data_IF_971607859140
#
_entry.id   IF_971607859140
#
_cell.length_a   1.000
_cell.length_b   1.000
_cell.length_c   1.000
_cell.angle_alpha   90.00
_cell.angle_beta   90.00
_cell.angle_gamma   90.00
#
_symmetry.space_group_name_H-M   'P 1'
#
loop_
_entity.id
_entity.type
_entity.pdbx_description
1 polymer ?
#
# COMPACT_ATOMS: atom_id res chain seq x y z
N UNK A 1 19.84 -3.74 11.05
CA UNK A 1 20.25 -2.45 11.76
C UNK A 1 19.13 -1.70 12.22
N UNK A 2 18.58 -1.24 11.36
CA UNK A 2 16.45 -0.86 11.62
C UNK A 2 16.38 -0.93 12.71
N UNK A 3 15.81 -2.27 13.24
CA UNK A 3 15.08 -2.92 14.27
C UNK A 3 16.08 -2.90 15.42
N UNK A 4 17.72 -2.55 15.50
CA UNK A 4 18.52 -1.85 16.49
C UNK A 4 18.13 -0.81 16.99
N UNK A 5 17.54 -0.26 15.68
CA UNK A 5 17.17 1.82 16.27
C UNK A 5 15.92 1.55 16.51
N UNK A 6 15.01 0.32 16.95
CA UNK A 6 13.88 0.38 16.85
C UNK A 6 12.74 0.75 15.71
N UNK A 7 12.92 1.16 14.59
CA UNK A 7 12.27 1.17 13.50
C UNK A 7 11.79 -0.45 13.18
N UNK A 8 10.29 -0.40 12.52
CA UNK A 8 9.94 -0.62 11.63
C UNK A 8 10.52 -1.47 10.27
N UNK A 9 9.89 -1.92 10.00
CA UNK A 9 10.67 -2.12 8.03
C UNK A 9 9.09 -2.34 7.21
N UNK A 10 9.51 -1.55 6.32
CA UNK A 10 8.67 -2.04 5.09
C UNK A 10 9.73 -2.41 3.91
N UNK A 11 9.43 -3.72 3.58
CA UNK A 11 10.26 -4.33 2.46
C UNK A 11 9.66 -4.52 0.88
N UNK A 12 10.39 -4.41 0.19
CA UNK A 12 9.99 -4.82 -1.33
C UNK A 12 8.57 -3.69 -1.80
N UNK A 13 9.43 -2.51 -1.17
CA UNK A 13 8.61 -1.12 -2.04
C UNK A 13 9.27 -0.59 -2.97
N UNK A 14 8.72 0.88 -3.26
CA UNK A 14 9.47 1.75 -3.75
C UNK A 14 10.62 2.00 -3.85
N UNK A 15 10.94 2.31 -2.54
CA UNK A 15 12.19 2.08 -1.99
C UNK A 15 13.60 1.55 -2.74
N UNK A 16 13.17 -0.48 -2.43
CA UNK A 16 13.88 -1.45 -3.08
C UNK A 16 13.53 -0.76 -4.71
N UNK A 17 12.95 -0.08 -5.30
CA UNK A 17 13.02 0.26 -6.89
C UNK A 17 12.08 -1.23 -7.39
N UNK A 18 11.39 -1.80 -6.56
CA UNK A 18 9.60 -2.50 -6.99
C UNK A 18 9.52 -1.70 -8.41
N UNK A 19 9.02 -2.70 -9.26
CA UNK A 19 8.88 -2.13 -10.67
C UNK A 19 9.39 -1.23 -11.29
N UNK A 20 10.85 -0.89 -10.65
CA UNK A 20 11.85 -0.43 -11.65
C UNK A 20 13.23 -0.97 -11.47
N UNK A 21 13.09 -2.02 -12.04
CA UNK A 21 14.40 -2.59 -11.83
C UNK A 21 14.41 -4.19 -10.96
N UNK A 22 13.53 -3.89 -9.96
CA UNK A 22 13.32 -4.73 -8.46
C UNK A 22 12.10 -5.64 -9.02
N UNK A 23 11.99 -6.55 -9.62
CA UNK A 23 10.90 -7.59 -10.18
C UNK A 23 10.88 -8.63 -9.06
N UNK A 24 9.57 -9.29 -9.30
CA UNK A 24 8.31 -10.00 -8.44
C UNK A 24 9.65 -10.95 -8.14
N UNK A 25 10.43 -11.59 -8.72
CA UNK A 25 11.03 -12.81 -8.50
C UNK A 25 12.23 -12.61 -7.36
N UNK A 26 12.87 -11.44 -7.67
CA UNK A 26 13.86 -10.99 -6.97
C UNK A 26 13.07 -10.25 -5.40
N UNK A 27 11.99 -10.02 -5.55
CA UNK A 27 10.96 -9.73 -4.33
C UNK A 27 11.06 -10.58 -3.47
N UNK A 28 10.48 -11.95 -4.21
CA UNK A 28 10.09 -12.92 -3.14
C UNK A 28 11.00 -13.54 -2.36
N UNK A 29 12.44 -13.20 -2.93
CA UNK A 29 13.64 -14.01 -2.28
C UNK A 29 13.88 -12.83 -1.15
N UNK A 30 13.84 -11.59 -1.19
CA UNK A 30 14.03 -10.54 0.09
C UNK A 30 12.75 -11.06 0.69
N UNK A 31 11.41 -11.09 0.87
CA UNK A 31 10.40 -11.07 1.59
C UNK A 31 10.59 -12.25 2.42
N UNK A 32 11.06 -13.74 1.64
CA UNK A 32 11.31 -15.05 2.07
C UNK A 32 12.44 -14.46 3.03
N UNK A 33 13.61 -14.18 2.78
CA UNK A 33 15.11 -13.85 3.64
C UNK A 33 14.69 -13.16 5.07
N UNK A 34 13.65 -11.80 4.60
CA UNK A 34 13.44 -10.54 5.78
C UNK A 34 12.72 -11.13 7.01
N UNK A 35 11.22 -11.98 6.35
CA UNK A 35 10.77 -12.41 7.03
C UNK A 35 11.40 -13.62 8.18
N UNK A 36 12.16 -14.69 7.54
CA UNK A 36 12.87 -15.33 8.20
C UNK A 36 13.70 -15.26 9.17
N UNK A 37 14.66 -13.52 9.09
CA UNK A 37 15.46 -12.64 9.49
C UNK A 37 14.68 -12.55 10.73
N UNK A 38 13.73 -11.94 10.99
CA UNK A 38 12.87 -10.97 11.87
C UNK A 38 12.58 -11.71 12.79
N UNK A 39 12.09 -13.43 12.17
CA UNK A 39 11.65 -14.13 13.49
C UNK A 39 13.08 -13.97 14.49
N UNK A 40 14.27 -14.09 14.16
CA UNK A 40 15.57 -14.19 15.18
C UNK A 40 15.52 -12.92 15.69
N UNK A 41 14.85 -11.68 15.63
CA UNK A 41 15.27 -10.62 16.11
C UNK A 41 14.28 -10.52 16.90
N UNK A 42 14.13 -9.86 18.34
CA UNK A 42 13.56 -9.56 19.35
C UNK A 42 12.65 -8.15 19.02
N UNK A 43 11.30 -8.31 18.95
CA UNK A 43 10.67 -6.98 18.53
C UNK A 43 10.57 -6.80 17.19
N UNK A 44 11.11 -7.34 16.26
CA UNK A 44 11.45 -7.17 15.27
C UNK A 44 9.83 -6.94 14.26
N UNK A 45 9.51 -6.03 13.88
CA UNK A 45 8.02 -5.88 12.76
C UNK A 45 8.54 -5.55 11.70
N UNK A 46 7.92 -6.17 10.71
CA UNK A 46 8.17 -6.77 9.50
C UNK A 46 6.63 -6.63 8.26
N UNK A 47 6.83 -5.85 7.68
CA UNK A 47 5.49 -5.49 6.50
C UNK A 47 6.09 -5.57 5.30
N UNK A 48 5.34 -6.33 4.12
CA UNK A 48 6.18 -6.46 2.61
C UNK A 48 4.82 -6.05 1.67
N UNK A 49 5.47 -5.38 0.80
CA UNK A 49 4.80 -5.41 -0.19
C UNK A 49 3.89 -6.05 -1.43
N UNK A 50 3.15 -6.25 -1.45
CA UNK A 50 2.53 -6.93 -2.52
C UNK A 50 1.37 -6.00 -3.15
N UNK A 51 1.71 -6.33 -4.62
CA UNK A 51 1.24 -5.22 -5.78
C UNK A 51 0.95 -6.67 -6.90
N UNK A 52 1.21 -5.44 -8.38
CA UNK A 52 1.08 -6.67 -9.19
C UNK A 52 1.97 -6.67 -10.55
N UNK A 53 3.05 -6.64 -9.81
CA UNK A 53 4.55 -6.00 -10.57
C UNK A 53 4.45 -7.21 -11.78
N UNK A 54 4.31 -8.48 -11.54
CA UNK A 54 4.83 -9.51 -12.60
C UNK A 54 3.38 -9.50 -13.88
N UNK A 55 2.22 -8.73 -13.21
CA UNK A 55 1.24 -8.38 -14.69
C UNK A 55 1.55 -7.59 -15.23
N UNK A 56 2.42 -7.44 -16.47
CA UNK A 56 2.40 -6.35 -17.22
C UNK A 56 1.22 -5.65 -17.52
N UNK A 57 0.77 -4.05 -17.55
CA UNK A 57 -0.39 -3.41 -17.60
C UNK A 57 -1.07 -3.81 -19.39
N UNK A 58 -0.24 -4.15 -19.77
CA UNK A 58 -1.01 -4.00 -21.71
C UNK A 58 -1.53 -6.10 -21.31
N UNK A 59 -0.91 -6.98 -20.51
CA UNK A 59 -1.88 -8.14 -20.78
C UNK A 59 -2.82 -8.14 -19.84
N UNK A 60 -3.18 -7.22 -18.38
CA UNK A 60 -4.09 -7.13 -18.04
C UNK A 60 -5.67 -6.40 -18.73
N UNK A 61 -5.93 -7.73 -19.01
CA UNK A 61 -7.30 -7.34 -19.64
C UNK A 61 -9.20 -7.22 -19.08
N UNK A 62 -8.91 -7.91 -17.74
CA UNK A 62 -9.92 -8.03 -17.03
C UNK A 62 -9.70 -7.64 -15.23
N UNK A 63 -10.88 -7.11 -14.40
CA UNK A 63 -10.48 -7.36 -13.19
C UNK A 63 -10.20 -8.49 -12.87
N UNK A 64 -10.62 -9.59 -13.03
CA UNK A 64 -9.97 -10.58 -12.26
C UNK A 64 -8.10 -11.08 -12.61
N UNK A 65 -8.21 -10.50 -13.58
CA UNK A 65 -6.46 -10.51 -13.87
C UNK A 65 -5.69 -10.22 -12.83
N UNK A 66 -6.24 -8.78 -12.55
CA UNK A 66 -5.94 -7.96 -11.20
C UNK A 66 -6.30 -8.57 -10.04
N UNK A 67 -7.03 -9.27 -9.54
CA UNK A 67 -7.05 -9.76 -8.42
C UNK A 67 -6.24 -11.19 -8.42
N UNK A 68 -6.29 -12.16 -9.61
CA UNK A 68 -5.08 -12.95 -9.06
C UNK A 68 -3.79 -12.80 -8.64
N UNK A 69 -3.35 -11.68 -9.69
CA UNK A 69 -1.86 -11.22 -9.67
C UNK A 69 -1.59 -10.49 -7.86
N UNK A 70 -2.93 -10.08 -7.73
CA UNK A 70 -2.96 -9.53 -5.70
C UNK A 70 -3.04 -11.19 -5.07
N UNK A 71 -4.21 -11.58 -5.58
CA UNK A 71 -3.76 -13.05 -4.93
C UNK A 71 -2.69 -13.94 -4.71
N UNK A 72 -2.02 -13.87 -5.80
CA UNK A 72 -0.58 -14.57 -6.34
C UNK A 72 0.48 -14.19 -5.20
N UNK A 73 0.75 -13.13 -4.61
CA UNK A 73 1.41 -11.72 -3.84
C UNK A 73 1.48 -12.00 -2.62
N UNK A 74 -0.11 -11.66 -2.38
CA UNK A 74 -0.44 -11.81 -0.54
C UNK A 74 -0.38 -13.39 -0.13
N UNK A 75 -0.56 -14.32 -1.25
CA UNK A 75 -0.84 -15.92 -0.78
C UNK A 75 0.73 -16.11 -0.24
N UNK A 76 1.85 -15.44 -1.03
CA UNK A 76 2.98 -15.51 -0.96
C UNK A 76 3.45 -15.19 0.48
N UNK A 77 3.59 -13.61 0.62
CA UNK A 77 3.82 -13.23 1.94
C UNK A 77 2.97 -13.60 2.84
N UNK A 78 2.05 -13.99 2.78
CA UNK A 78 0.85 -14.85 4.19
C UNK A 78 1.24 -15.94 4.38
N UNK A 79 1.59 -16.96 3.31
CA UNK A 79 2.10 -18.39 3.41
C UNK A 79 3.34 -18.20 4.04
N UNK A 80 4.50 -16.97 3.96
CA UNK A 80 5.74 -16.78 4.38
C UNK A 80 5.31 -16.34 5.97
N UNK A 81 4.04 -16.09 6.70
CA UNK A 81 3.37 -15.47 7.83
C UNK A 81 4.10 -13.94 7.96
N UNK A 82 4.24 -13.48 6.80
CA UNK A 82 4.09 -11.84 7.04
C UNK A 82 3.32 -11.18 6.83
N UNK A 83 3.20 -9.68 7.08
CA UNK A 83 1.94 -9.06 6.63
C UNK A 83 2.44 -8.20 5.58
N UNK A 84 1.25 -8.31 4.76
CA UNK A 84 1.20 -7.03 3.09
C UNK A 84 0.98 -5.56 3.93
N UNK A 85 1.72 -5.09 3.23
CA UNK A 85 1.40 -3.71 2.24
C UNK A 85 0.86 -4.22 0.76
N UNK A 86 -0.35 -2.86 0.46
CA UNK A 86 -1.12 -3.38 -0.91
C UNK A 86 -0.24 -2.32 -1.58
N UNK A 87 0.19 -2.31 -1.86
CA UNK A 87 1.11 -1.85 -3.28
C UNK A 87 -0.19 -1.11 -4.00
N UNK A 88 -0.59 -0.10 -4.73
CA UNK A 88 -0.39 0.58 -5.93
C UNK A 88 -0.18 -0.22 -7.07
N UNK A 89 -1.61 -0.74 -7.92
CA UNK A 89 -1.66 -1.44 -9.45
C UNK A 89 -1.10 -0.83 -10.57
N UNK A 90 -0.23 -1.29 -11.13
CA UNK A 90 -0.02 -0.48 -12.62
C UNK A 90 -1.38 -1.24 -13.92
N UNK A 91 -1.68 -2.30 -13.78
CA UNK A 91 -2.52 -3.17 -14.22
C UNK A 91 -3.93 -2.68 -13.75
N UNK A 92 -4.35 -2.23 -12.55
CA UNK A 92 -5.29 -1.86 -12.37
C UNK A 92 -5.60 -0.63 -12.55
N UNK A 93 -4.63 0.47 -12.88
CA UNK A 93 -4.74 1.57 -13.21
C UNK A 93 -5.05 1.70 -14.57
N UNK A 94 -4.51 0.94 -15.56
CA UNK A 94 -4.99 0.56 -17.25
C UNK A 94 -6.17 -0.21 -17.15
N UNK A 95 -7.16 -0.57 -16.67
CA UNK A 95 -7.48 -1.41 -16.83
C UNK A 95 -9.38 -1.05 -16.08
N UNK A 96 -9.27 -0.38 -14.82
CA UNK A 96 -10.68 0.29 -14.14
C UNK A 96 -11.16 1.52 -14.84
N UNK A 97 -12.49 1.69 -14.96
CA UNK A 97 -13.00 2.19 -15.42
C UNK A 97 -14.04 3.62 -14.86
N UNK A 98 -13.28 3.09 -13.42
CA UNK A 98 -14.02 4.32 -12.69
C UNK A 98 -13.78 3.70 -11.12
N UNK A 99 -14.18 4.53 -9.76
CA UNK A 99 -14.24 4.05 -8.93
C UNK A 99 -14.78 2.74 -8.02
N UNK A 100 -15.50 2.59 -8.64
CA UNK A 100 -16.48 0.80 -8.28
C UNK A 100 -15.70 0.20 -8.52
N UNK A 101 -14.65 -0.01 -9.90
CA UNK A 101 -13.77 -0.57 -9.90
C UNK A 101 -12.53 -1.26 -9.11
N UNK A 102 -12.07 0.04 -8.44
CA UNK A 102 -11.11 0.23 -7.86
C UNK A 102 -11.95 -0.12 -6.00
N UNK A 103 -12.76 0.03 -5.84
CA UNK A 103 -13.57 -0.65 -4.70
C UNK A 103 -14.17 -2.14 -4.63
N UNK A 104 -14.80 -2.58 -6.04
CA UNK A 104 -14.50 -4.18 -6.06
C UNK A 104 -13.01 -5.03 -6.04
N UNK A 105 -11.98 -4.54 -6.10
CA UNK A 105 -10.82 -5.17 -6.05
C UNK A 105 -10.55 -5.27 -4.77
N UNK A 106 -10.10 -3.70 -4.09
CA UNK A 106 -10.17 -3.91 -2.89
C UNK A 106 -10.84 -4.30 -1.74
N UNK A 107 -12.38 -4.41 -1.98
CA UNK A 107 -13.13 -4.95 -1.12
C UNK A 107 -12.89 -7.13 -1.19
N UNK A 108 -12.62 -7.78 -2.15
CA UNK A 108 -12.31 -8.54 -2.43
C UNK A 108 -11.14 -9.04 -2.05
N UNK A 109 -9.62 -8.23 -2.34
CA UNK A 109 -8.54 -8.67 -1.16
C UNK A 109 -8.30 -8.64 0.13
N UNK A 110 -9.24 -7.32 0.49
CA UNK A 110 -8.85 -7.00 1.76
C UNK A 110 -9.95 -8.28 2.72
N UNK A 111 -10.89 -8.36 2.05
CA UNK A 111 -11.62 -9.40 3.11
C UNK A 111 -11.07 -11.09 3.00
N UNK A 112 -10.01 -11.34 1.96
CA UNK A 112 -9.55 -12.31 2.45
C UNK A 112 -8.57 -12.41 2.70
N UNK A 113 -7.97 -11.08 3.08
CA UNK A 113 -6.51 -11.32 3.70
C UNK A 113 -6.41 -11.69 5.57
N UNK A 114 -5.59 -12.40 5.59
CA UNK A 114 -5.46 -13.27 6.72
C UNK A 114 -5.09 -12.41 7.97
N UNK A 115 -5.04 -11.35 7.60
CA UNK A 115 -4.24 -10.42 9.05
C UNK A 115 -4.74 -8.78 8.33
N UNK A 116 -4.71 -7.76 9.42
CA UNK A 116 -4.84 -6.30 8.89
C UNK A 116 -3.59 -6.00 7.80
N UNK A 117 -3.86 -5.00 6.77
CA UNK A 117 -3.51 -4.64 5.43
C UNK A 117 -2.95 -3.18 5.78
N UNK A 118 -1.69 -2.95 5.56
CA UNK A 118 -1.76 -1.26 5.02
C UNK A 118 -1.58 -0.78 3.46
N UNK A 119 -2.46 0.07 3.72
CA UNK A 119 -2.79 0.64 1.80
C UNK A 119 -1.35 1.58 1.54
N UNK A 120 -1.26 1.71 0.46
CA UNK A 120 -0.33 2.48 0.05
C UNK A 120 -0.66 3.22 -1.13
N UNK A 121 -1.18 4.48 -1.24
CA UNK A 121 -1.43 5.44 -2.23
C UNK A 121 0.52 6.26 -2.81
N UNK A 122 0.39 5.40 -3.94
CA UNK A 122 1.51 6.07 -4.49
C UNK A 122 1.60 7.20 -5.52
N UNK A 123 1.78 8.26 -5.59
CA UNK A 123 1.10 9.53 -6.72
C UNK A 123 2.20 9.12 -7.74
N UNK A 124 1.62 10.25 -9.12
CA UNK A 124 2.24 9.90 -10.66
C UNK A 124 3.51 10.57 -10.72
N UNK A 125 3.51 11.41 -9.54
CA UNK A 125 5.04 12.17 -9.62
C UNK A 125 6.50 10.94 -9.04
N UNK A 126 5.81 9.49 -8.38
CA UNK A 126 6.77 8.24 -8.72
C UNK A 126 6.73 7.45 -9.14
N UNK A 127 5.07 7.47 -9.93
CA UNK A 127 5.07 6.36 -11.16
C UNK A 127 4.04 6.96 -11.49
N UNK A 128 4.62 7.53 -13.12
CA UNK A 128 3.43 8.33 -14.04
C UNK A 128 2.27 6.97 -14.18
N UNK A 129 2.35 5.82 -14.45
CA UNK A 129 1.31 4.62 -14.83
C UNK A 129 0.56 4.36 -13.50
N UNK A 130 0.64 5.27 -12.42
CA UNK A 130 -0.84 5.17 -11.81
C UNK A 130 -1.52 6.59 -11.57
N UNK A 131 -0.94 6.98 -13.02
CA UNK A 131 -1.97 8.58 -12.88
C UNK A 131 -3.28 8.13 -13.01
N UNK A 132 -4.00 9.07 -12.06
CA UNK A 132 -5.31 8.81 -12.01
C UNK A 132 -6.28 7.62 -10.97
N UNK A 133 -5.22 7.46 -9.95
CA UNK A 133 -5.43 5.64 -9.35
C UNK A 133 -6.86 6.37 -8.21
N UNK A 134 -7.12 5.36 -7.98
CA UNK A 134 -8.83 5.57 -7.20
C UNK A 134 -9.98 6.02 -8.22
N UNK A 135 -9.57 5.98 -9.52
CA UNK A 135 -10.51 6.37 -10.60
C UNK A 135 -10.76 7.73 -10.75
N UNK A 136 -10.01 8.82 -10.35
CA UNK A 136 -10.15 9.98 -10.89
C UNK A 136 -9.18 11.04 -11.01
N UNK A 137 -8.57 11.51 -11.58
CA UNK A 137 -7.69 12.86 -11.74
C UNK A 137 -7.94 13.78 -10.59
N UNK A 138 -9.07 13.90 -10.42
CA UNK A 138 -9.27 15.01 -8.67
C UNK A 138 -8.99 14.36 -7.76
N UNK A 139 -8.23 15.18 -6.81
CA UNK A 139 -7.86 14.22 -5.78
C UNK A 139 -9.05 14.23 -4.75
N UNK A 140 -10.07 15.37 -4.37
CA UNK A 140 -11.06 14.92 -3.49
C UNK A 140 -12.01 13.95 -3.75
N UNK A 141 -12.67 13.73 -4.98
CA UNK A 141 -13.02 12.73 -5.55
C UNK A 141 -12.20 11.38 -5.48
N UNK A 142 -10.69 11.08 -5.45
CA UNK A 142 -10.19 9.96 -4.94
C UNK A 142 -10.08 9.82 -3.95
N UNK A 143 -9.88 10.57 -2.80
CA UNK A 143 -9.75 10.71 -1.42
C UNK A 143 -10.88 9.99 -0.84
N UNK A 144 -12.21 10.15 -1.73
CA UNK A 144 -13.71 9.85 -1.10
C UNK A 144 -13.61 8.51 -1.67
N UNK A 145 -12.87 8.03 -2.89
CA UNK A 145 -13.04 6.49 -3.16
C UNK A 145 -12.31 5.99 -2.06
N UNK A 146 -11.27 6.30 -1.76
CA UNK A 146 -10.30 5.71 -0.94
C UNK A 146 -10.66 5.51 0.44
N UNK A 147 -11.27 6.49 0.91
CA UNK A 147 -11.61 6.98 2.37
C UNK A 147 -12.90 5.70 2.79
N UNK A 148 -13.68 5.57 1.19
CA UNK A 148 -15.10 5.01 1.54
C UNK A 148 -14.43 3.51 1.59
N UNK A 149 -13.33 3.15 0.93
CA UNK A 149 -12.94 1.57 1.25
C UNK A 149 -12.45 1.53 2.24
N UNK A 150 -11.65 2.41 3.11
CA UNK A 150 -11.00 2.37 4.25
C UNK A 150 -12.04 1.96 5.54
N UNK A 151 -13.17 2.67 5.05
CA UNK A 151 -14.34 2.79 6.20
C UNK A 151 -14.80 1.43 6.24
N UNK A 152 -15.05 0.73 5.15
CA UNK A 152 -15.75 -0.51 4.63
C UNK A 152 -14.80 -1.40 5.46
N UNK A 153 -13.71 -1.75 5.50
CA UNK A 153 -12.44 -2.56 6.10
C UNK A 153 -12.20 -1.95 6.72
N UNK A 154 -12.23 -1.00 7.96
CA UNK A 154 -11.77 -0.44 8.91
C UNK A 154 -11.09 -1.79 9.90
N UNK A 155 -11.85 -2.56 9.95
CA UNK A 155 -11.21 -3.73 10.81
C UNK A 155 -9.95 -4.63 10.23
N UNK A 156 -9.83 -4.48 8.72
CA UNK A 156 -8.83 -5.11 8.06
C UNK A 156 -7.94 -4.03 7.56
N UNK A 157 -7.77 -2.60 7.46
CA UNK A 157 -6.97 -1.86 7.63
C UNK A 157 -6.05 -1.64 8.65
N UNK A 158 -4.56 -1.83 8.54
CA UNK A 158 -3.96 -1.29 9.92
C UNK A 158 -3.64 0.55 9.73
N UNK A 159 -3.52 0.89 8.48
CA UNK A 159 -3.47 2.16 7.77
C UNK A 159 -3.10 2.52 6.59
N UNK A 160 -2.90 3.82 5.95
CA UNK A 160 -2.25 4.03 4.33
C UNK A 160 -1.24 4.74 4.79
N UNK A 161 -0.56 4.43 4.03
CA UNK A 161 0.87 5.25 3.47
C UNK A 161 0.29 6.35 2.36
N UNK A 162 0.52 7.31 2.52
CA UNK A 162 0.15 8.28 1.08
C UNK A 162 1.37 8.71 1.06
N UNK A 163 1.80 9.33 -0.29
CA UNK A 163 3.35 9.46 -1.39
C UNK A 163 2.81 10.02 -2.14
N UNK A 164 1.87 11.34 -1.68
CA UNK A 164 1.82 12.65 -2.68
C UNK A 164 2.57 13.92 -2.69
N UNK A 165 3.61 13.64 -1.57
CA UNK A 165 4.23 15.18 -1.64
C UNK A 165 3.28 16.06 -1.29
N UNK A 166 2.57 16.27 -0.70
CA UNK A 166 1.63 17.23 -0.36
C UNK A 166 1.03 17.16 0.77
N UNK A 167 1.68 17.56 1.94
CA UNK A 167 1.42 17.81 3.14
C UNK A 167 0.02 18.50 3.06
N UNK A 168 -1.29 19.06 3.18
CA UNK A 168 -1.96 19.47 2.82
C UNK A 168 -3.38 18.02 2.38
N UNK A 169 -2.98 16.90 1.36
CA UNK A 169 -3.56 15.99 0.96
C UNK A 169 -3.71 14.82 2.03
N UNK A 170 -2.45 14.93 2.81
CA UNK A 170 -1.69 13.76 3.87
C UNK A 170 -2.70 14.14 5.16
N UNK A 171 -2.84 15.88 5.62
CA UNK A 171 -3.53 16.18 6.56
C UNK A 171 -5.30 15.45 6.23
N UNK A 172 -5.81 16.23 5.30
CA UNK A 172 -7.14 15.95 4.59
C UNK A 172 -7.48 14.60 4.99
N UNK A 173 -6.45 13.62 4.11
CA UNK A 173 -7.08 12.03 4.32
C UNK A 173 -6.74 11.58 6.04
N UNK A 174 -6.03 12.26 6.86
CA UNK A 174 -5.65 11.74 8.18
C UNK A 174 -7.31 12.00 9.28
N UNK A 175 -7.53 13.29 8.83
CA UNK A 175 -8.60 13.80 9.67
C UNK A 175 -10.29 12.97 8.88
N UNK A 176 -10.39 12.15 8.12
CA UNK A 176 -11.15 11.43 7.82
C UNK A 176 -11.71 9.70 8.21
N UNK A 177 -10.02 9.24 8.71
CA UNK A 177 -9.44 7.80 9.19
C UNK A 177 -10.50 7.68 10.08
N UNK A 178 -10.70 6.44 9.92
CA UNK A 178 -11.54 5.82 11.49
C UNK A 178 -10.74 5.64 12.37
N UNK A 179 -11.20 5.86 13.68
CA UNK A 179 -10.91 4.99 14.41
C UNK A 179 -9.92 3.94 14.77
N UNK A 180 -8.63 4.03 15.19
CA UNK A 180 -7.51 2.53 14.77
C UNK A 180 -7.41 2.17 13.18
N UNK A 181 -7.09 3.17 12.51
CA UNK A 181 -6.30 3.13 11.02
C UNK A 181 -5.69 4.40 11.39
N UNK A 182 -4.02 3.48 11.27
CA UNK A 182 -2.82 4.73 11.26
C UNK A 182 -2.90 5.54 9.70
N UNK A 183 -2.43 6.90 10.02
CA UNK A 183 -1.79 7.66 8.67
C UNK A 183 -0.24 7.17 8.98
N UNK A 184 0.17 6.51 7.89
CA UNK A 184 1.20 6.91 7.50
C UNK A 184 2.36 7.89 6.73
N UNK A 185 2.82 8.79 6.87
CA UNK A 185 3.57 9.28 6.48
C UNK A 185 4.16 9.03 5.22
N UNK A 186 4.07 9.25 4.05
CA UNK A 186 4.83 9.18 2.89
C UNK A 186 5.84 10.10 2.60
N UNK A 187 5.37 11.36 2.65
CA UNK A 187 5.66 12.84 2.22
C UNK A 187 7.73 13.19 3.29
N UNK A 188 8.26 12.43 2.02
CA UNK A 188 10.05 12.73 2.51
C UNK A 188 10.33 13.97 2.75
N UNK A 189 9.62 15.45 2.20
CA UNK A 189 9.72 16.88 2.36
C UNK A 189 9.75 17.18 3.75
N UNK A 190 8.15 16.45 4.27
CA UNK A 190 7.29 17.43 5.28
C UNK A 190 7.19 16.24 6.66
N UNK A 191 8.03 15.38 6.49
CA UNK A 191 7.76 14.07 7.79
C UNK A 191 8.08 14.68 9.15
N UNK A 192 8.77 15.58 9.36
CA UNK A 192 8.95 16.12 10.84
C UNK A 192 8.01 16.38 11.49
N UNK A 193 6.86 17.58 10.55
CA UNK A 193 5.72 18.64 10.90
C UNK A 193 4.48 17.36 10.61
N UNK A 194 4.48 16.59 10.03
CA UNK A 194 3.49 15.88 9.95
C UNK A 194 3.31 14.73 10.96
N UNK A 195 4.67 14.12 11.51
CA UNK A 195 4.96 13.62 12.45
C UNK A 195 4.21 13.47 13.96
N UNK A 196 4.85 15.35 14.38
CA UNK A 196 4.54 15.75 15.00
C UNK A 196 3.22 16.42 15.56
N UNK A 197 2.64 16.43 14.14
CA UNK A 197 0.88 16.51 14.18
C UNK A 197 0.64 17.98 14.96
N UNK A 198 -0.73 17.94 14.50
CA UNK A 198 -1.14 19.81 15.18
C UNK A 198 -1.91 19.83 16.50
N UNK A 199 -1.64 18.91 16.95
CA UNK A 199 -2.36 18.66 18.33
C UNK A 199 -3.54 17.78 18.68
N UNK A 200 -4.02 17.65 17.15
CA UNK A 200 -5.19 16.77 17.23
C UNK A 200 -4.84 15.43 16.67
N UNK A 201 -4.36 15.60 15.54
CA UNK A 201 -3.76 14.16 15.28
C UNK A 201 -2.21 14.50 14.54
N UNK A 202 -2.20 13.06 14.55
CA UNK A 202 -0.62 13.40 13.79
C UNK A 202 -0.64 11.51 12.76
N UNK A 203 0.47 11.93 11.80
CA UNK A 203 0.66 10.79 10.50
C UNK A 203 1.67 9.88 11.30
#
# INVERSE_FOLDING_TARGET
HLWRLGFRIAEAMDTSQRGMGFDWANAKELIRRSIAEARTVEGADLASGAGTDHLAPSAASTLDDVIAAYEEQFGFIEGQGGKAIMMASRALAAVARGPDDYSSIYDRILSQASGKVILHWLGDMFDPALKGYWGSGDFETALDTVVAIIERHAGKVEGIKISLLDASKEVALRDRLPEGVVMFTGDDFNYPELIAGDGRRHS
#
